data_IF_605044923535
#
_entry.id   IF_605044923535
#
_cell.length_a   1.000
_cell.length_b   1.000
_cell.length_c   1.000
_cell.angle_alpha   90.00
_cell.angle_beta   90.00
_cell.angle_gamma   90.00
#
_symmetry.space_group_name_H-M   'P 1'
#
loop_
_entity.id
_entity.type
_entity.pdbx_description
1 polymer ?
#
# COMPACT_ATOMS: atom_id res chain seq x y z
N UNK A 1 43.50 -6.20 29.85
CA UNK A 1 43.08 -7.16 28.52
C UNK A 1 41.66 -7.75 28.13
N UNK A 2 40.88 -8.66 29.37
CA UNK A 2 39.79 -8.65 29.45
C UNK A 2 38.57 -7.80 29.40
N UNK A 3 38.47 -6.35 29.73
CA UNK A 3 37.58 -5.36 29.58
C UNK A 3 37.45 -5.15 27.64
N UNK A 4 38.43 -5.25 27.44
CA UNK A 4 38.63 -4.59 25.82
C UNK A 4 38.38 -5.65 25.01
N UNK A 5 38.34 -7.04 25.25
CA UNK A 5 37.96 -8.10 24.78
C UNK A 5 36.37 -8.56 24.59
N UNK A 6 35.83 -8.20 26.19
CA UNK A 6 34.39 -8.02 26.30
C UNK A 6 33.72 -7.10 25.51
N UNK A 7 34.28 -5.60 25.52
CA UNK A 7 33.46 -4.77 24.58
C UNK A 7 33.75 -5.32 23.05
N UNK A 8 34.97 -5.58 22.81
CA UNK A 8 34.53 -6.17 21.09
C UNK A 8 33.61 -6.88 20.78
N UNK A 9 33.24 -7.83 21.80
CA UNK A 9 32.75 -9.16 21.82
C UNK A 9 31.53 -8.43 21.82
N UNK A 10 30.66 -7.75 22.71
CA UNK A 10 29.60 -7.02 22.44
C UNK A 10 29.39 -6.35 21.61
N UNK A 11 30.38 -5.24 20.89
CA UNK A 11 29.96 -4.60 19.74
C UNK A 11 29.98 -5.26 18.51
N UNK A 12 30.50 -6.46 18.50
CA UNK A 12 30.52 -7.86 16.96
C UNK A 12 28.50 -8.21 17.56
N UNK A 13 28.06 -8.71 18.25
CA UNK A 13 26.94 -9.21 18.32
C UNK A 13 25.71 -7.86 18.26
N UNK A 14 26.06 -6.94 18.52
CA UNK A 14 25.17 -5.60 18.46
C UNK A 14 25.19 -5.78 17.00
N UNK A 15 26.36 -5.85 16.28
CA UNK A 15 26.32 -5.56 14.33
C UNK A 15 26.14 -6.11 13.77
N UNK A 16 25.83 -7.87 14.31
CA UNK A 16 25.04 -8.84 14.03
C UNK A 16 23.94 -8.90 14.14
N UNK A 17 23.14 -8.75 15.29
CA UNK A 17 21.52 -8.47 15.32
C UNK A 17 21.16 -7.48 14.81
N UNK A 18 21.69 -6.25 14.32
CA UNK A 18 21.02 -4.99 14.03
C UNK A 18 20.97 -5.33 12.62
N UNK A 19 21.02 -5.99 11.98
CA UNK A 19 21.51 -6.41 10.31
C UNK A 19 20.05 -7.03 9.89
N UNK A 20 19.04 -7.79 10.49
CA UNK A 20 17.94 -8.49 10.11
C UNK A 20 16.39 -7.81 10.01
N UNK A 21 16.74 -6.14 10.50
CA UNK A 21 15.78 -5.44 10.79
C UNK A 21 15.35 -5.25 9.44
N UNK A 22 15.15 -6.20 8.58
CA UNK A 22 14.39 -5.99 7.14
C UNK A 22 13.03 -5.36 7.46
N UNK A 23 12.45 -4.50 7.36
CA UNK A 23 10.99 -4.52 7.09
C UNK A 23 10.86 -4.39 5.51
N UNK A 24 9.90 -5.58 5.51
CA UNK A 24 9.39 -5.33 4.00
C UNK A 24 8.83 -4.48 3.90
N UNK A 25 9.32 -3.35 2.75
CA UNK A 25 8.81 -2.98 2.29
C UNK A 25 7.74 -3.40 1.61
N UNK A 26 6.61 -3.49 1.93
CA UNK A 26 5.53 -3.90 0.63
C UNK A 26 5.82 -3.05 -1.35
N UNK A 27 6.28 -3.49 -1.67
CA UNK A 27 5.95 -3.16 -3.14
C UNK A 27 5.09 -2.08 -3.43
N UNK A 28 5.43 -0.70 -3.47
CA UNK A 28 4.46 0.26 -3.90
C UNK A 28 3.42 -0.32 -4.66
N UNK A 29 2.48 -0.72 -4.36
CA UNK A 29 1.48 -1.29 -5.63
C UNK A 29 0.79 -0.07 -6.89
N UNK A 30 1.18 -0.46 -8.02
CA UNK A 30 1.27 0.01 -9.06
C UNK A 30 0.05 1.51 -8.66
N UNK A 31 0.12 2.45 -8.98
CA UNK A 31 -0.97 3.86 -8.72
C UNK A 31 -2.18 3.22 -9.00
N UNK A 32 -3.21 2.47 -8.04
CA UNK A 32 -4.21 2.48 -8.54
C UNK A 32 -5.12 3.49 -9.39
N UNK A 33 -5.28 3.42 -10.85
CA UNK A 33 -5.64 4.60 -11.55
C UNK A 33 -6.43 5.71 -10.67
N UNK A 34 -5.88 6.57 -10.80
CA UNK A 34 -6.40 7.74 -10.23
C UNK A 34 -8.26 8.07 -10.79
N UNK A 35 -8.63 6.97 -10.86
CA UNK A 35 -10.31 7.24 -11.36
C UNK A 35 -11.06 7.32 -9.58
N UNK A 36 -11.85 8.43 -9.75
CA UNK A 36 -12.42 9.42 -9.29
C UNK A 36 -13.11 8.14 -8.48
N UNK A 37 -12.98 8.09 -7.40
CA UNK A 37 -13.70 7.28 -6.18
C UNK A 37 -15.63 7.15 -6.54
N UNK A 38 -15.99 6.10 -6.67
CA UNK A 38 -17.50 6.03 -7.37
C UNK A 38 -18.22 6.82 -6.68
N UNK A 39 -18.40 7.50 -5.03
CA UNK A 39 -18.99 8.44 -4.77
C UNK A 39 -19.08 9.89 -5.38
N UNK A 40 -17.86 9.77 -5.44
CA UNK A 40 -17.13 10.82 -6.21
C UNK A 40 -17.83 11.55 -7.79
N UNK A 41 -17.61 10.50 -8.31
CA UNK A 41 -17.93 9.97 -9.60
C UNK A 41 -19.27 9.83 -10.22
N UNK A 42 -19.84 9.59 -8.93
CA UNK A 42 -21.86 9.67 -8.60
C UNK A 42 -22.12 11.15 -8.63
N UNK A 43 -21.67 11.96 -7.96
CA UNK A 43 -22.10 13.26 -7.03
C UNK A 43 -21.97 13.91 -8.94
N UNK A 44 -20.84 13.63 -9.29
CA UNK A 44 -20.36 14.82 -11.02
C UNK A 44 -21.32 14.38 -11.69
N UNK A 45 -22.01 13.06 -11.97
CA UNK A 45 -23.38 12.33 -12.81
C UNK A 45 -24.24 13.03 -12.23
N UNK A 46 -24.56 13.28 -11.25
CA UNK A 46 -25.81 13.77 -10.95
C UNK A 46 -26.99 12.54 -10.43
N UNK A 47 -26.24 11.00 -10.23
CA UNK A 47 -26.93 9.80 -9.81
C UNK A 47 -27.15 9.60 -8.03
N UNK A 48 -27.98 9.25 -8.37
CA UNK A 48 -28.87 8.45 -6.86
C UNK A 48 -27.94 7.34 -6.26
N UNK A 49 -26.98 6.85 -7.05
CA UNK A 49 -26.31 5.66 -6.80
C UNK A 49 -24.62 5.52 -7.31
N UNK A 50 -23.65 5.11 -6.95
CA UNK A 50 -22.21 4.92 -7.10
C UNK A 50 -21.63 3.48 -7.72
N UNK A 51 -23.19 2.35 -7.42
CA UNK A 51 -23.00 1.10 -8.34
C UNK A 51 -22.55 0.74 -9.57
N UNK A 52 -22.61 2.01 -10.57
CA UNK A 52 -22.38 2.29 -11.83
C UNK A 52 -20.87 2.46 -12.02
N UNK A 53 -20.55 3.27 -11.24
CA UNK A 53 -18.60 3.68 -10.91
C UNK A 53 -17.80 2.73 -10.63
N UNK A 54 -19.05 2.03 -9.65
CA UNK A 54 -18.18 0.83 -8.78
C UNK A 54 -17.13 -0.29 -9.81
N UNK A 55 -15.62 -0.80 -9.03
CA UNK A 55 -14.70 -1.71 -9.83
C UNK A 55 -15.69 -3.02 -9.75
N UNK A 56 -16.00 -3.58 -11.30
CA UNK A 56 -16.79 -5.23 -10.97
C UNK A 56 -18.32 -4.63 -11.67
N UNK A 57 -18.76 -3.97 -11.58
CA UNK A 57 -20.35 -3.29 -11.98
C UNK A 57 -20.50 -2.98 -13.23
N UNK A 58 -19.42 -3.26 -14.16
CA UNK A 58 -19.76 -2.96 -15.19
C UNK A 58 -20.56 -4.13 -16.28
N UNK A 59 -21.76 -4.23 -15.81
CA UNK A 59 -22.95 -5.44 -17.11
C UNK A 59 -23.27 -4.09 -17.51
N UNK A 60 -22.85 -4.01 -19.38
CA UNK A 60 -23.20 -3.71 -20.50
C UNK A 60 -24.32 -2.47 -20.01
N UNK A 61 -24.47 -0.81 -19.83
CA UNK A 61 -25.47 -0.46 -19.94
C UNK A 61 -26.24 -0.62 -21.36
N UNK A 62 -27.25 -0.76 -21.39
CA UNK A 62 -28.29 -0.63 -22.66
C UNK A 62 -27.71 0.82 -23.64
N UNK A 63 -27.73 1.49 -24.44
CA UNK A 63 -28.16 3.11 -25.07
C UNK A 63 -29.40 3.27 -24.42
N UNK A 64 -29.16 4.54 -23.18
CA UNK A 64 -29.87 5.58 -23.65
C UNK A 64 -30.32 6.08 -24.45
N UNK A 65 -31.92 6.07 -25.17
CA UNK A 65 -32.11 6.44 -26.17
C UNK A 65 -32.90 7.83 -25.48
#
# INVERSE_FOLDING_TARGET
MKTKLLIALFGLLLCLGGSSCVVHRHAPKPPHKKEIPPGHAKKIRGKKSAKFDAPGHRKHLPPQF
#
